data_IF_293451586800
#
_entry.id   IF_293451586800
#
_cell.length_a   1.000
_cell.length_b   1.000
_cell.length_c   1.000
_cell.angle_alpha   90.00
_cell.angle_beta   90.00
_cell.angle_gamma   90.00
#
_symmetry.space_group_name_H-M   'P 1'
#
loop_
_entity.id
_entity.type
_entity.pdbx_description
1 polymer ?
#
# COMPACT_ATOMS: atom_id res chain seq x y z
N UNK A 1 -6.75 -16.66 -6.58
CA UNK A 1 -6.51 -15.95 -7.59
C UNK A 1 -7.09 -14.59 -6.12
N UNK A 2 -6.46 -13.67 -6.07
CA UNK A 2 -7.43 -12.30 -5.30
C UNK A 2 -7.97 -11.51 -6.00
N UNK A 3 -9.46 -10.56 -5.45
CA UNK A 3 -10.20 -10.25 -6.73
C UNK A 3 -10.12 -9.17 -5.67
N UNK A 4 -9.93 -7.83 -5.92
CA UNK A 4 -10.49 -6.61 -5.96
C UNK A 4 -11.77 -5.79 -6.59
N UNK A 5 -12.42 -5.14 -5.56
CA UNK A 5 -13.90 -4.46 -6.06
C UNK A 5 -13.33 -3.06 -5.74
N UNK A 6 -13.23 -1.87 -6.59
CA UNK A 6 -13.06 -1.08 -6.40
C UNK A 6 -14.38 0.36 -6.17
N UNK A 7 -15.47 0.40 -5.36
CA UNK A 7 -16.28 1.46 -5.40
C UNK A 7 -15.72 2.88 -5.47
N UNK A 8 -16.47 3.50 -6.60
CA UNK A 8 -15.40 4.92 -7.20
C UNK A 8 -16.32 5.57 -7.60
N UNK A 9 -16.38 6.92 -8.06
CA UNK A 9 -17.13 8.05 -8.82
C UNK A 9 -16.19 8.41 -10.51
N UNK A 10 -14.58 7.72 -10.40
CA UNK A 10 -13.81 7.58 -11.57
C UNK A 10 -13.06 6.62 -11.49
N UNK A 11 -14.04 5.10 -12.77
CA UNK A 11 -13.36 4.18 -12.41
C UNK A 11 -12.38 4.10 -13.68
N UNK A 12 -12.03 5.12 -14.39
CA UNK A 12 -11.30 5.40 -15.37
C UNK A 12 -9.97 5.76 -15.00
N UNK A 13 -9.79 5.73 -13.86
CA UNK A 13 -8.72 6.05 -13.19
C UNK A 13 -7.83 4.68 -12.81
N UNK A 14 -8.82 3.41 -12.70
CA UNK A 14 -7.96 2.51 -12.18
C UNK A 14 -7.57 1.70 -13.74
N UNK A 15 -7.78 1.84 -15.01
CA UNK A 15 -7.15 1.56 -16.41
C UNK A 15 -5.02 1.98 -16.11
N UNK A 16 -5.08 2.55 -15.41
CA UNK A 16 -3.53 2.71 -15.46
C UNK A 16 -2.46 2.03 -14.52
N UNK A 17 -2.97 1.17 -13.98
CA UNK A 17 -3.08 -0.12 -13.49
C UNK A 17 -3.21 -1.66 -13.68
N UNK A 18 -4.56 -1.58 -14.53
CA UNK A 18 -5.14 -2.59 -14.79
C UNK A 18 -4.46 -3.32 -16.22
N UNK A 19 -3.70 -1.85 -16.53
CA UNK A 19 -3.80 -2.64 -17.81
C UNK A 19 -1.70 -2.40 -18.48
N UNK A 20 -1.33 -2.16 -17.37
CA UNK A 20 0.08 -1.98 -17.24
C UNK A 20 0.95 -2.26 -16.15
N UNK A 21 2.25 -2.97 -16.36
CA UNK A 21 3.18 -3.44 -14.89
C UNK A 21 2.84 -4.54 -14.53
N UNK A 22 2.85 -4.81 -13.39
CA UNK A 22 3.10 -6.05 -12.56
C UNK A 22 1.32 -6.55 -12.10
N UNK A 23 0.60 -5.47 -12.26
CA UNK A 23 -1.08 -5.85 -12.07
C UNK A 23 -1.30 -6.47 -13.00
N UNK A 24 -0.84 -5.81 -14.40
CA UNK A 24 -1.53 -6.15 -15.55
C UNK A 24 -1.34 -7.38 -15.75
N UNK A 25 -0.07 -8.17 -15.43
CA UNK A 25 0.31 -9.43 -15.84
C UNK A 25 -0.10 -10.29 -15.01
N UNK A 26 -0.26 -9.80 -13.66
CA UNK A 26 -1.06 -10.57 -12.59
C UNK A 26 -2.50 -11.20 -12.55
N UNK A 27 -3.33 -10.26 -13.87
CA UNK A 27 -4.66 -10.32 -13.84
C UNK A 27 -4.70 -11.34 -15.54
N UNK A 28 -3.79 -11.39 -16.26
CA UNK A 28 -3.57 -11.52 -17.84
C UNK A 28 -3.06 -13.18 -17.02
N UNK A 29 -2.17 -13.51 -15.75
CA UNK A 29 -1.93 -14.66 -15.20
C UNK A 29 -3.06 -15.35 -14.42
N UNK A 30 -4.36 -14.65 -14.39
CA UNK A 30 -5.80 -15.00 -13.42
C UNK A 30 -4.97 -15.38 -11.91
N UNK A 31 -3.99 -14.24 -11.46
CA UNK A 31 -3.50 -14.40 -9.90
C UNK A 31 -4.31 -13.35 -9.20
N UNK A 32 -4.67 -12.38 -9.81
CA UNK A 32 -5.63 -10.81 -10.02
C UNK A 32 -6.80 -10.92 -10.37
N UNK A 33 -7.95 -10.25 -9.67
CA UNK A 33 -8.96 -9.40 -10.27
C UNK A 33 -8.64 -8.09 -9.96
N UNK A 34 -9.18 -7.21 -10.71
CA UNK A 34 -9.54 -5.67 -10.46
C UNK A 34 -10.65 -5.37 -11.63
N UNK A 35 -11.66 -5.19 -10.70
CA UNK A 35 -13.22 -4.30 -10.93
C UNK A 35 -13.76 -3.24 -10.59
N UNK A 36 -13.71 -2.56 -11.21
CA UNK A 36 -14.16 -1.19 -10.86
C UNK A 36 -15.81 -1.13 -10.87
N UNK A 37 -16.87 -0.10 -9.83
CA UNK A 37 -17.89 -0.40 -9.69
C UNK A 37 -18.24 1.16 -9.59
N UNK A 38 -18.84 1.80 -10.58
CA UNK A 38 -19.35 2.85 -10.86
C UNK A 38 -20.53 3.46 -9.77
N UNK A 39 -20.11 3.97 -8.41
CA UNK A 39 -20.99 4.29 -7.65
C UNK A 39 -22.42 5.38 -8.26
N UNK A 40 -22.51 5.94 -9.14
CA UNK A 40 -23.66 6.73 -9.71
C UNK A 40 -24.27 5.90 -10.47
N UNK A 41 -24.44 4.39 -10.86
CA UNK A 41 -25.43 3.34 -11.22
C UNK A 41 -26.14 2.79 -10.14
N UNK A 42 -25.81 3.14 -8.52
CA UNK A 42 -26.72 2.69 -7.61
C UNK A 42 -27.63 4.17 -7.24
N UNK A 43 -27.53 5.37 -7.89
CA UNK A 43 -27.99 6.37 -7.46
C UNK A 43 -29.60 6.19 -8.32
N UNK A 44 -30.63 6.57 -7.74
CA UNK A 44 -31.92 6.58 -8.07
C UNK A 44 -32.38 7.85 -8.66
N UNK A 45 -33.36 8.26 -9.75
CA UNK A 45 -33.67 9.29 -10.45
C UNK A 45 -32.76 9.64 -11.48
N UNK A 46 -32.78 11.17 -12.32
CA UNK A 46 -32.61 11.60 -13.31
C UNK A 46 -31.34 11.90 -13.03
N UNK A 47 -31.22 12.22 -12.26
CA UNK A 47 -29.68 13.29 -11.75
C UNK A 47 -29.05 12.61 -11.24
N UNK A 48 -28.98 11.16 -10.80
CA UNK A 48 -28.21 10.03 -9.95
C UNK A 48 -27.20 10.82 -9.03
N UNK A 49 -27.71 11.49 -8.22
CA UNK A 49 -27.41 11.93 -7.05
C UNK A 49 -26.72 11.08 -5.94
N UNK A 50 -25.15 11.64 -5.87
CA UNK A 50 -24.99 10.16 -4.89
C UNK A 50 -24.13 11.08 -3.40
N UNK A 51 -24.36 12.34 -3.50
CA UNK A 51 -24.28 12.89 -2.00
C UNK A 51 -25.20 13.57 -1.81
N UNK A 52 -25.18 14.31 -0.45
CA UNK A 52 -26.10 15.15 -0.18
C UNK A 52 -25.04 16.10 0.86
N UNK A 53 -26.04 17.33 1.47
CA UNK A 53 -25.22 18.02 2.64
C UNK A 53 -24.77 17.33 3.70
N UNK A 54 -23.91 18.08 4.84
CA UNK A 54 -23.81 17.27 5.89
C UNK A 54 -25.07 16.94 6.84
N UNK A 55 -25.79 16.55 7.61
CA UNK A 55 -26.32 17.05 9.00
C UNK A 55 -25.80 17.92 10.15
N UNK A 56 -26.39 18.53 10.00
CA UNK A 56 -25.20 19.49 11.28
C UNK A 56 -24.76 20.67 10.98
N UNK A 57 -24.98 20.97 9.39
CA UNK A 57 -23.74 21.99 8.52
C UNK A 57 -22.74 21.27 8.20
N UNK A 58 -21.98 22.72 7.89
CA UNK A 58 -20.26 22.56 7.45
C UNK A 58 -20.19 22.43 5.63
N UNK A 59 -19.05 22.66 5.43
CA UNK A 59 -18.56 22.57 3.82
C UNK A 59 -18.41 21.47 3.41
N UNK A 60 -19.10 21.21 2.19
CA UNK A 60 -18.93 20.03 1.50
C UNK A 60 -20.01 19.32 1.54
N UNK A 61 -19.90 17.83 0.67
CA UNK A 61 -20.54 17.34 0.52
C UNK A 61 -20.55 15.68 1.27
N UNK A 62 -21.23 14.94 1.51
CA UNK A 62 -21.03 13.65 2.27
C UNK A 62 -22.09 12.47 1.28
N UNK A 63 -21.17 11.61 1.06
CA UNK A 63 -21.84 10.51 0.16
C UNK A 63 -22.63 9.60 0.56
N UNK A 64 -23.62 9.72 -0.01
CA UNK A 64 -25.57 8.96 0.63
C UNK A 64 -25.06 7.42 0.88
N UNK A 65 -25.42 6.80 1.90
CA UNK A 65 -25.47 5.96 2.75
C UNK A 65 -26.61 4.85 1.61
N UNK A 66 -27.67 5.29 1.39
CA UNK A 66 -28.25 4.52 0.63
C UNK A 66 -28.03 4.12 -1.05
N UNK A 67 -26.61 5.10 -1.55
CA UNK A 67 -26.51 5.22 -2.58
C UNK A 67 -25.20 3.86 -2.68
N UNK A 68 -24.17 4.47 -1.34
CA UNK A 68 -22.83 3.45 -0.79
C UNK A 68 -23.38 1.81 -0.74
N UNK A 69 -24.12 1.61 0.25
CA UNK A 69 -24.65 0.42 0.73
C UNK A 69 -24.98 -0.50 -0.53
N UNK A 70 -26.35 0.20 -1.50
CA UNK A 70 -26.44 -0.80 -2.88
C UNK A 70 -25.29 -1.11 -3.67
N UNK A 71 -24.40 -0.51 -3.61
CA UNK A 71 -23.22 -0.39 -4.83
C UNK A 71 -22.36 -1.45 -3.22
N UNK A 72 -21.77 -1.79 -2.28
CA UNK A 72 -21.27 -2.30 -1.83
C UNK A 72 -22.14 -3.52 -1.73
N UNK A 73 -22.74 -3.78 -1.86
CA UNK A 73 -24.19 -5.30 -1.75
C UNK A 73 -24.28 -6.21 -3.15
N UNK A 74 -23.62 -4.91 -3.73
CA UNK A 74 -23.49 -5.36 -5.44
C UNK A 74 -22.82 -6.49 -5.70
N UNK A 75 -21.27 -6.25 -4.76
CA UNK A 75 -20.14 -7.32 -4.77
C UNK A 75 -19.54 -7.93 -3.82
N UNK A 76 -20.57 -7.86 -2.58
CA UNK A 76 -20.12 -8.42 -1.59
C UNK A 76 -20.70 -9.92 -1.10
N UNK A 77 -19.54 -10.81 -0.83
CA UNK A 77 -19.72 -12.03 -0.58
C UNK A 77 -19.86 -12.22 0.67
N UNK A 78 -19.70 -13.68 1.38
CA UNK A 78 -19.59 -14.02 2.46
C UNK A 78 -17.86 -13.60 2.72
N UNK A 79 -16.69 -13.92 2.10
CA UNK A 79 -16.33 -13.99 2.00
C UNK A 79 -14.76 -12.26 2.17
N UNK A 80 -15.76 -10.99 1.72
CA UNK A 80 -15.43 -9.98 1.15
C UNK A 80 -14.93 -8.82 2.45
N UNK A 81 -13.75 -8.42 1.94
CA UNK A 81 -13.30 -7.76 3.25
C UNK A 81 -13.45 -6.63 2.75
N UNK A 82 -14.48 -5.59 3.68
CA UNK A 82 -14.59 -4.03 2.54
C UNK A 82 -13.71 -2.71 3.67
N UNK A 83 -12.26 -2.47 2.76
CA UNK A 83 -11.62 -1.17 3.38
C UNK A 83 -11.66 0.03 2.97
N UNK A 84 -11.80 0.63 3.90
CA UNK A 84 -12.45 2.27 3.44
C UNK A 84 -10.21 3.21 3.89
N UNK A 85 -10.35 3.54 2.59
CA UNK A 85 -9.45 4.58 2.09
C UNK A 85 -9.52 5.88 3.10
N UNK A 86 -9.25 6.12 4.17
CA UNK A 86 -9.37 7.90 4.71
C UNK A 86 -8.17 8.18 5.70
N UNK A 87 -7.68 9.76 5.69
CA UNK A 87 -6.90 10.12 6.44
C UNK A 87 -7.12 9.66 8.18
N UNK A 88 -8.32 8.94 8.79
CA UNK A 88 -8.51 8.92 9.75
C UNK A 88 -8.43 7.44 10.25
N UNK A 89 -7.80 6.56 9.12
CA UNK A 89 -7.58 5.04 9.28
C UNK A 89 -6.00 4.51 9.93
N UNK A 90 -5.87 3.47 10.53
CA UNK A 90 -4.45 3.03 10.68
C UNK A 90 -3.41 3.51 9.63
N UNK A 91 -2.07 3.80 9.30
CA UNK A 91 -1.63 3.65 8.70
C UNK A 91 -0.97 2.42 7.97
N UNK A 92 -1.15 2.33 6.60
CA UNK A 92 -0.62 1.18 5.86
C UNK A 92 0.31 0.83 5.66
N UNK A 93 0.95 -0.71 5.79
CA UNK A 93 2.16 -0.62 5.89
C UNK A 93 2.33 -1.88 5.06
N UNK A 94 3.33 -2.41 5.09
CA UNK A 94 4.08 -4.02 4.79
C UNK A 94 2.89 -4.90 5.33
N UNK A 95 3.33 -5.10 6.26
CA UNK A 95 2.35 -6.08 7.01
C UNK A 95 1.09 -5.94 7.49
N UNK A 96 0.37 -4.98 7.05
CA UNK A 96 -1.13 -4.90 6.42
C UNK A 96 -1.52 -5.08 4.93
N UNK A 97 -0.55 -4.94 4.12
CA UNK A 97 -0.27 -5.46 2.63
C UNK A 97 -0.72 -7.27 2.78
N UNK A 98 0.85 -7.51 3.34
CA UNK A 98 0.90 -9.32 3.70
C UNK A 98 -0.52 -9.62 4.09
N UNK A 99 -1.14 -9.15 5.04
CA UNK A 99 -2.82 -9.62 5.63
C UNK A 99 -3.76 -9.42 4.74
N UNK A 100 -3.48 -8.66 4.17
CA UNK A 100 -5.24 -8.04 2.88
C UNK A 100 -4.79 -9.24 1.76
N UNK A 101 -3.36 -9.59 1.35
CA UNK A 101 -3.20 -10.56 0.60
C UNK A 101 -3.57 -12.01 0.40
N UNK A 102 -3.54 -12.56 2.00
CA UNK A 102 -4.67 -13.65 2.20
C UNK A 102 -6.04 -13.68 2.09
N UNK A 103 -6.68 -12.94 2.18
CA UNK A 103 -8.15 -12.58 1.47
C UNK A 103 -8.33 -13.17 0.12
N UNK A 104 -9.24 -13.37 -0.39
CA UNK A 104 -10.06 -13.78 -1.13
C UNK A 104 -10.86 -13.08 -2.33
N UNK A 105 -10.65 -11.57 -1.38
CA UNK A 105 -11.82 -10.61 -2.25
C UNK A 105 -11.89 -9.28 -1.17
N UNK A 106 -11.05 -8.38 -1.72
CA UNK A 106 -11.12 -6.92 -0.98
C UNK A 106 -12.13 -5.94 -1.69
N UNK A 107 -13.10 -5.04 -1.18
CA UNK A 107 -13.94 -4.57 -1.51
C UNK A 107 -13.53 -2.94 -0.69
N UNK A 108 -12.83 -2.02 -2.16
CA UNK A 108 -12.55 -0.96 -1.63
C UNK A 108 -12.95 -0.01 -1.76
N UNK A 109 -13.31 1.18 -0.85
CA UNK A 109 -14.43 2.45 -1.02
C UNK A 109 -13.43 3.27 -0.89
N UNK A 110 -13.58 4.04 -2.20
CA UNK A 110 -12.94 5.41 -2.21
C UNK A 110 -13.64 6.78 -2.29
N UNK A 111 -13.50 6.96 -1.29
CA UNK A 111 -14.38 8.36 -0.68
C UNK A 111 -14.23 9.28 -1.22
N UNK A 112 -14.97 10.34 -1.45
CA UNK A 112 -15.31 11.48 -2.56
C UNK A 112 -15.76 12.40 -1.53
N UNK A 113 -15.21 14.20 -1.67
CA UNK A 113 -15.82 15.08 -0.81
C UNK A 113 -15.66 15.03 0.43
N UNK A 114 -16.69 15.53 1.34
CA UNK A 114 -16.41 14.59 3.18
C UNK A 114 -16.34 13.57 2.97
N UNK A 115 -16.57 12.27 2.42
CA UNK A 115 -16.38 11.02 2.28
C UNK A 115 -17.76 10.30 2.54
N UNK A 116 -17.75 9.47 3.40
CA UNK A 116 -19.04 8.47 3.60
C UNK A 116 -19.87 8.90 4.88
N UNK A 117 -20.99 8.92 4.26
CA UNK A 117 -22.28 8.86 5.80
C UNK A 117 -21.24 7.56 6.84
N UNK A 118 -20.89 8.31 8.02
CA UNK A 118 -20.85 7.24 8.95
C UNK A 118 -21.57 6.31 9.62
N UNK A 119 -22.76 6.09 9.39
CA UNK A 119 -23.27 4.77 9.79
C UNK A 119 -23.28 3.61 8.32
N UNK A 120 -22.71 4.24 6.98
CA UNK A 120 -21.93 3.43 6.22
C UNK A 120 -20.44 2.30 6.58
N UNK A 121 -19.79 3.70 6.84
CA UNK A 121 -18.54 3.24 7.83
C UNK A 121 -18.79 1.88 8.93
N UNK A 122 -19.28 2.37 9.96
CA UNK A 122 -19.83 1.48 11.09
C UNK A 122 -20.00 0.48 10.86
N UNK A 123 -21.10 0.10 9.43
CA UNK A 123 -21.95 -1.26 9.43
C UNK A 123 -20.91 -2.09 8.29
N UNK A 124 -20.20 -1.70 7.44
CA UNK A 124 -19.89 -2.77 6.68
C UNK A 124 -18.33 -2.68 6.47
N UNK A 125 -17.72 -1.26 6.96
CA UNK A 125 -16.18 -1.43 7.19
C UNK A 125 -15.53 -2.34 7.63
N UNK A 126 -14.59 -3.13 7.21
CA UNK A 126 -13.91 -4.26 8.14
C UNK A 126 -12.41 -3.88 8.65
N UNK A 127 -11.70 -2.79 7.79
CA UNK A 127 -10.85 -1.66 7.99
C UNK A 127 -10.64 -0.15 7.44
N UNK A 128 -9.98 0.24 8.76
CA UNK A 128 -9.83 1.42 7.66
C UNK A 128 -8.29 1.62 7.60
N UNK A 129 -7.57 1.94 6.40
CA UNK A 129 -6.05 2.47 5.85
C UNK A 129 -6.11 4.30 5.75
N UNK A 130 -5.25 4.78 6.23
CA UNK A 130 -4.33 5.99 5.56
C UNK A 130 -3.32 5.77 5.05
N UNK A 131 -2.67 5.76 4.15
CA UNK A 131 -1.33 6.12 3.43
C UNK A 131 -0.59 7.01 4.09
N UNK A 132 -0.72 8.31 4.61
CA UNK A 132 -0.02 9.37 5.03
C UNK A 132 -0.74 10.02 5.81
N UNK A 133 -0.08 10.95 6.42
CA UNK A 133 -0.45 12.42 7.15
C UNK A 133 -0.69 13.39 6.16
N UNK A 134 -1.30 13.39 4.99
CA UNK A 134 -2.00 14.02 3.75
C UNK A 134 -3.14 13.65 3.47
N UNK A 135 -4.19 14.95 3.05
CA UNK A 135 -5.43 14.81 2.51
C UNK A 135 -5.13 14.55 0.83
N UNK A 136 -6.22 13.55 -0.06
CA UNK A 136 -6.15 13.74 -0.89
C UNK A 136 -7.84 13.92 -1.57
N UNK A 137 -7.39 14.41 -2.65
CA UNK A 137 -8.86 14.79 -3.33
C UNK A 137 -9.97 13.47 -3.59
N UNK A 138 -9.29 12.54 -2.94
CA UNK A 138 -10.35 10.83 -3.02
C UNK A 138 -9.44 9.80 -3.12
N UNK A 139 -10.52 8.64 -2.73
CA UNK A 139 -9.55 7.52 -2.28
C UNK A 139 -9.21 6.86 -3.08
N UNK A 140 -9.67 6.83 -4.49
CA UNK A 140 -8.99 6.49 -5.91
C UNK A 140 -7.04 6.25 -5.70
N UNK A 141 -6.76 7.07 -5.78
CA UNK A 141 -5.46 7.31 -5.25
C UNK A 141 -4.33 6.24 -4.16
N UNK A 142 -5.16 6.29 -2.79
CA UNK A 142 -5.02 5.40 -2.03
C UNK A 142 -5.28 3.92 -2.25
N UNK A 143 -6.42 3.83 -2.87
CA UNK A 143 -6.47 2.29 -3.00
C UNK A 143 -5.92 1.94 -4.23
N UNK A 144 -5.28 2.43 -5.36
CA UNK A 144 -4.24 1.88 -6.42
C UNK A 144 -3.06 1.60 -5.79
N UNK A 145 -2.41 2.30 -4.42
CA UNK A 145 -1.58 1.84 -4.39
C UNK A 145 -1.96 0.78 -2.96
N UNK A 146 -2.77 0.58 -2.59
CA UNK A 146 -3.09 -0.39 -1.99
C UNK A 146 -2.94 -1.64 -2.78
N UNK A 147 -3.55 -1.36 -3.40
CA UNK A 147 -4.02 -2.93 -5.08
C UNK A 147 -2.48 -3.23 -4.92
N UNK A 148 -1.91 -2.24 -5.49
CA UNK A 148 -0.06 -2.38 -5.90
C UNK A 148 0.72 -3.11 -5.22
N UNK A 149 0.79 -2.86 -3.75
CA UNK A 149 1.18 -2.98 -2.28
C UNK A 149 0.81 -4.55 -1.95
N UNK A 150 -0.52 -5.02 -2.15
CA UNK A 150 -0.87 -6.12 -1.62
C UNK A 150 -0.60 -7.23 -2.79
N UNK A 151 -1.01 -7.03 -4.01
CA UNK A 151 -0.32 -7.78 -5.22
C UNK A 151 0.66 -8.27 -5.19
N UNK A 152 1.87 -6.83 -4.69
CA UNK A 152 3.39 -7.92 -4.46
C UNK A 152 3.16 -9.11 -3.86
N UNK A 153 2.39 -9.49 -2.68
CA UNK A 153 2.62 -10.81 -1.76
C UNK A 153 1.84 -11.44 -2.27
N UNK A 154 0.87 -11.05 -3.24
CA UNK A 154 -0.09 -12.41 -4.03
C UNK A 154 0.91 -13.40 -4.84
N UNK A 155 1.12 -14.80 -4.60
CA UNK A 155 2.18 -15.72 -5.40
C UNK A 155 1.57 -15.35 -6.84
N UNK A 156 2.85 -15.70 -7.53
CA UNK A 156 2.87 -15.83 -8.68
C UNK A 156 2.79 -14.49 -9.49
N UNK A 157 2.64 -13.03 -8.87
CA UNK A 157 2.02 -11.97 -9.59
C UNK A 157 3.41 -11.57 -9.67
N UNK A 158 5.02 -11.51 -8.79
CA UNK A 158 5.75 -11.30 -9.45
C UNK A 158 6.77 -12.32 -9.85
N UNK A 159 7.52 -11.72 -10.57
CA UNK A 159 8.22 -12.80 -11.55
C UNK A 159 9.68 -13.94 -10.59
N UNK A 160 9.81 -13.17 -9.55
CA UNK A 160 10.68 -13.63 -8.35
C UNK A 160 9.84 -13.90 -7.23
N UNK A 161 9.55 -14.58 -6.52
CA UNK A 161 8.82 -14.54 -5.13
C UNK A 161 10.55 -14.46 -4.59
N UNK A 162 10.90 -14.47 -4.60
CA UNK A 162 12.42 -13.56 -3.40
C UNK A 162 12.56 -12.61 -3.77
N UNK A 163 12.34 -11.64 -4.45
CA UNK A 163 12.40 -10.26 -4.62
C UNK A 163 11.67 -9.72 -3.73
N UNK A 164 10.27 -10.11 -3.33
CA UNK A 164 9.83 -9.24 -1.91
C UNK A 164 10.54 -9.55 -1.06
N UNK A 165 11.31 -10.70 0.04
CA UNK A 165 12.13 -10.94 0.67
C UNK A 165 13.06 -10.04 1.11
N UNK A 166 13.55 -9.36 -0.09
CA UNK A 166 14.57 -8.40 0.14
C UNK A 166 14.59 -6.77 0.43
N UNK A 167 12.95 -6.98 -0.31
CA UNK A 167 12.54 -5.26 -0.09
C UNK A 167 12.56 -4.55 1.02
N UNK A 168 12.37 -2.96 1.20
CA UNK A 168 12.47 -2.38 2.45
C UNK A 168 10.85 -3.09 3.18
N UNK A 169 10.89 -3.07 5.00
CA UNK A 169 9.89 -3.63 5.75
C UNK A 169 10.02 -4.94 5.38
N UNK A 170 10.62 -5.73 5.38
CA UNK A 170 10.18 -7.10 5.84
C UNK A 170 11.04 -7.57 6.61
N UNK A 171 12.09 -7.48 6.95
CA UNK A 171 12.55 -7.79 8.34
C UNK A 171 12.61 -5.92 9.19
N UNK A 172 11.63 -4.98 8.82
CA UNK A 172 11.67 -3.78 9.79
C UNK A 172 12.56 -2.87 9.19
N UNK A 173 13.71 -3.04 8.37
CA UNK A 173 14.66 -2.14 7.98
C UNK A 173 14.10 -1.79 6.51
N UNK A 174 14.96 -0.33 5.99
CA UNK A 174 15.08 -0.21 4.51
C UNK A 174 16.24 -1.34 3.84
N UNK A 175 16.13 -1.13 2.57
CA UNK A 175 16.90 -1.75 1.52
C UNK A 175 18.49 -1.13 1.81
N UNK A 176 19.51 -1.92 1.37
CA UNK A 176 20.67 -1.22 1.21
C UNK A 176 20.65 -0.64 0.04
N UNK A 177 21.83 -0.05 -0.38
CA UNK A 177 21.97 0.85 -1.89
C UNK A 177 22.26 -0.65 -2.60
N UNK A 178 21.67 -0.23 -3.61
CA UNK A 178 21.75 -0.77 -4.99
C UNK A 178 22.62 -0.16 -5.91
N UNK A 179 23.38 -0.76 -6.37
CA UNK A 179 24.70 -0.45 -7.21
C UNK A 179 24.30 -1.43 -9.05
N UNK A 180 24.72 -1.04 -10.08
CA UNK A 180 24.64 -1.56 -11.35
C UNK A 180 25.89 -0.60 -12.11
N UNK A 181 25.94 -0.74 -13.46
CA UNK A 181 27.18 -0.70 -14.43
C UNK A 181 26.74 0.97 -14.62
N UNK A 182 27.78 1.59 -15.24
CA UNK A 182 29.21 1.48 -15.45
C UNK A 182 29.73 1.46 -13.61
N UNK A 183 30.83 1.13 -13.46
CA UNK A 183 31.69 0.19 -12.16
C UNK A 183 32.19 1.72 -11.16
N UNK A 184 32.34 2.48 -12.11
CA UNK A 184 32.65 4.27 -12.49
C UNK A 184 31.92 5.06 -12.83
N UNK A 185 31.27 5.85 -12.07
CA UNK A 185 30.01 7.08 -12.82
C UNK A 185 30.52 8.08 -11.84
N UNK A 186 30.87 9.19 -12.57
CA UNK A 186 31.22 10.38 -12.70
C UNK A 186 31.99 10.82 -11.41
N UNK A 187 33.12 9.44 -11.28
CA UNK A 187 34.33 9.40 -9.92
C UNK A 187 33.66 8.77 -8.90
N UNK A 188 32.45 8.31 -8.86
CA UNK A 188 32.30 7.44 -8.19
C UNK A 188 32.35 6.00 -8.35
N UNK A 189 32.57 5.15 -7.52
CA UNK A 189 33.05 3.54 -7.83
C UNK A 189 31.73 2.88 -6.87
N UNK A 190 31.72 1.83 -7.62
CA UNK A 190 30.86 0.54 -6.98
C UNK A 190 31.86 0.06 -5.71
N UNK A 191 30.93 -0.08 -4.44
CA UNK A 191 32.09 -0.42 -3.73
C UNK A 191 32.77 -2.03 -3.75
N UNK A 192 34.05 -1.76 -3.40
CA UNK A 192 34.92 -3.44 -3.72
C UNK A 192 34.55 -4.60 -3.43
N UNK A 193 33.60 -4.42 -2.33
CA UNK A 193 32.82 -5.99 -1.64
C UNK A 193 31.83 -6.43 -2.04
N UNK A 194 30.77 -5.89 -2.90
CA UNK A 194 30.10 -6.09 -4.10
C UNK A 194 30.85 -6.75 -5.09
N UNK A 195 31.75 -6.58 -6.12
CA UNK A 195 32.43 -7.49 -6.69
C UNK A 195 33.67 -8.50 -6.47
N UNK A 196 33.89 -8.97 -5.15
CA UNK A 196 34.53 -9.64 -4.63
C UNK A 196 34.28 -10.95 -5.13
N UNK A 197 32.69 -11.47 -4.95
CA UNK A 197 31.99 -13.14 -5.01
C UNK A 197 32.01 -13.76 -3.99
N UNK A 198 32.43 -12.82 -2.84
CA UNK A 198 32.44 -13.67 -1.47
C UNK A 198 30.81 -13.25 -0.89
N UNK A 199 30.02 -14.38 -1.11
CA UNK A 199 28.57 -13.91 -0.65
C UNK A 199 28.36 -13.83 0.63
N UNK A 200 29.27 -14.30 1.57
CA UNK A 200 29.19 -13.85 3.23
C UNK A 200 29.49 -12.25 3.52
N UNK A 201 30.66 -12.09 2.97
CA UNK A 201 30.81 -10.53 3.06
C UNK A 201 29.86 -9.37 2.74
N UNK A 202 29.19 -9.85 0.72
CA UNK A 202 28.53 -9.02 0.49
C UNK A 202 27.31 -9.10 1.03
N UNK A 203 26.53 -10.36 1.92
CA UNK A 203 25.25 -10.10 2.75
C UNK A 203 25.86 -9.22 3.77
N UNK A 204 26.87 -9.33 5.18
CA UNK A 204 27.49 -8.50 5.59
C UNK A 204 27.57 -6.89 5.46
N UNK A 205 28.02 -6.88 4.31
CA UNK A 205 28.28 -5.32 3.44
C UNK A 205 26.33 -5.11 3.69
N UNK A 206 25.88 -5.41 2.77
CA UNK A 206 24.37 -5.36 2.59
C UNK A 206 24.03 -4.85 4.44
N UNK A 207 23.92 -5.98 5.10
CA UNK A 207 23.14 -5.58 6.14
C UNK A 207 23.92 -4.68 7.07
N UNK A 208 25.04 -3.97 7.19
CA UNK A 208 25.61 -3.17 7.47
C UNK A 208 24.74 -1.90 7.27
N UNK A 209 24.95 -1.66 5.75
CA UNK A 209 24.09 -0.65 4.82
C UNK A 209 22.79 -0.41 5.36
N UNK A 210 21.96 -1.51 5.29
CA UNK A 210 20.49 -1.48 5.67
C UNK A 210 20.15 -0.81 7.38
N UNK A 211 21.38 -1.13 8.35
CA UNK A 211 21.09 -0.28 9.49
C UNK A 211 21.31 0.79 9.09
N UNK A 212 22.60 1.09 8.61
CA UNK A 212 23.01 2.56 8.56
C UNK A 212 22.06 3.72 7.93
N UNK A 213 21.37 3.23 7.09
CA UNK A 213 20.26 4.20 6.11
C UNK A 213 19.34 4.02 6.78
N UNK A 214 18.73 3.40 7.77
CA UNK A 214 17.13 2.90 8.58
C UNK A 214 17.32 4.13 9.40
N UNK A 215 18.76 3.75 10.25
CA UNK A 215 19.01 4.64 11.51
C UNK A 215 18.99 6.38 11.24
N UNK A 216 19.67 6.02 9.44
CA UNK A 216 19.15 7.82 9.52
C UNK A 216 18.32 8.64 9.08
N UNK A 217 17.37 7.57 8.60
CA UNK A 217 16.47 8.21 7.65
C UNK A 217 14.90 7.91 8.48
N UNK A 218 15.25 6.33 9.39
CA UNK A 218 13.53 6.15 9.63
C UNK A 218 13.95 4.99 11.14
N UNK A 219 14.84 6.44 12.03
CA UNK A 219 14.88 5.83 13.42
C UNK A 219 13.79 5.23 14.50
N UNK A 220 12.91 5.96 14.13
CA UNK A 220 11.87 4.73 14.48
C UNK A 220 11.86 3.63 14.56
N UNK A 221 11.82 2.97 13.03
CA UNK A 221 12.32 1.45 12.56
C UNK A 221 13.28 0.95 13.81
N UNK A 222 14.45 1.46 13.37
CA UNK A 222 15.24 0.94 14.65
C UNK A 222 15.10 0.49 15.98
N UNK A 223 14.57 1.88 16.56
CA UNK A 223 13.97 1.80 17.73
C UNK A 223 12.99 0.48 18.40
N UNK A 224 11.90 0.44 16.83
CA UNK A 224 10.85 -0.93 17.09
C UNK A 224 11.92 -2.25 17.16
N UNK A 225 12.83 -2.08 16.43
CA UNK A 225 13.74 -3.45 16.29
C UNK A 225 15.15 -3.57 17.24
N UNK A 226 15.30 -2.47 18.29
CA UNK A 226 16.31 -2.56 19.15
C UNK A 226 16.47 -3.69 19.82
N UNK A 227 15.58 -4.42 20.64
CA UNK A 227 15.57 -5.91 21.56
C UNK A 227 16.26 -6.84 20.40
N UNK A 228 16.36 -6.64 18.50
CA UNK A 228 16.65 -7.77 17.97
C UNK A 228 17.82 -7.54 17.48
N UNK A 229 18.42 -6.46 17.51
CA UNK A 229 19.65 -6.14 17.01
C UNK A 229 20.51 -6.65 17.34
N UNK A 230 21.74 -7.13 16.86
CA UNK A 230 23.07 -6.93 17.67
C UNK A 230 23.70 -6.22 18.11
N UNK A 231 24.46 -6.47 19.27
CA UNK A 231 24.97 -5.37 19.57
C UNK A 231 26.05 -4.66 19.21
N UNK A 232 26.76 -4.88 17.59
CA UNK A 232 27.20 -4.57 16.43
C UNK A 232 26.52 -3.43 15.71
N UNK A 233 25.12 -3.37 15.64
CA UNK A 233 24.13 -2.90 14.81
C UNK A 233 23.72 -2.15 15.72
N UNK A 234 23.33 -2.04 17.21
CA UNK A 234 23.46 -1.17 18.01
C UNK A 234 24.35 -0.17 18.11
N UNK A 235 25.43 -0.49 18.12
CA UNK A 235 26.53 0.69 18.17
C UNK A 235 26.62 1.46 16.66
N UNK A 236 26.34 0.60 15.54
CA UNK A 236 25.94 1.17 14.57
C UNK A 236 25.20 2.41 14.52
N UNK A 237 23.54 2.03 14.56
CA UNK A 237 23.09 2.68 14.81
C UNK A 237 22.83 4.39 15.50
N UNK A 238 23.49 3.99 16.80
CA UNK A 238 24.29 5.31 17.89
C UNK A 238 25.33 6.07 17.22
N UNK A 239 26.34 5.36 16.69
CA UNK A 239 27.08 6.29 15.81
C UNK A 239 26.68 7.39 15.09
N UNK A 240 25.84 6.27 13.80
CA UNK A 240 24.84 7.57 13.07
C UNK A 240 23.82 8.17 13.86
N UNK A 241 23.16 8.24 14.97
CA UNK A 241 22.89 9.15 15.38
C UNK A 241 23.55 10.58 15.96
N UNK A 242 24.87 10.09 16.73
CA UNK A 242 26.13 11.28 17.22
C UNK A 242 26.17 11.96 16.09
N UNK A 243 26.12 11.58 14.63
CA UNK A 243 26.97 11.95 13.53
C UNK A 243 26.42 12.89 13.25
N UNK A 244 24.92 12.75 12.52
CA UNK A 244 23.64 12.83 11.88
C UNK A 244 22.93 14.26 13.00
#
# INVERSE_FOLDING_TARGET
MLRFSAITLFPEMFEAIRNEGVISRGIEKNHLELQTVFLRDFADGPRRNVDEHPVGGGDGMVLRPDVVVKAIRSVLTPESHVVHLSPTGKVFCAKAARELAQKSHIVLLCGRYAGFDFRTVRRYVHAEYSVGDFVLSGGELPAMCLVDAVSRFVPGVLGNAESSLCDSFEDGLLEAPLYTKPLVFEGDAVPEILMSGDHAKIAAYKRHEQVRITAKNRPDLIHKLWDSLSRSERALAERVWKNG
#
